data_IF_194452030802
#
_entry.id   IF_194452030802
#
_cell.length_a   1.000
_cell.length_b   1.000
_cell.length_c   1.000
_cell.angle_alpha   90.00
_cell.angle_beta   90.00
_cell.angle_gamma   90.00
#
_symmetry.space_group_name_H-M   'P 1'
#
loop_
_entity.id
_entity.type
_entity.pdbx_description
1 polymer ?
#
# COMPACT_ATOMS: atom_id res chain seq x y z
N UNK A 1 15.77 -26.58 4.72
CA UNK A 1 16.80 -25.22 3.90
C UNK A 1 15.86 -24.10 4.67
N UNK A 2 16.77 -22.88 5.12
CA UNK A 2 15.86 -22.18 5.39
C UNK A 2 15.93 -21.04 4.08
N UNK A 3 14.43 -20.92 3.60
CA UNK A 3 14.67 -19.43 2.00
C UNK A 3 15.16 -18.22 2.62
N UNK A 4 15.84 -17.83 1.92
CA UNK A 4 16.67 -16.62 2.65
C UNK A 4 15.55 -15.86 2.42
N UNK A 5 14.34 -14.68 2.99
CA UNK A 5 13.92 -14.30 2.46
C UNK A 5 14.27 -12.86 2.18
N UNK A 6 14.19 -12.49 0.51
CA UNK A 6 14.74 -11.61 -0.15
C UNK A 6 14.16 -10.21 0.55
N UNK A 7 14.09 -9.47 1.45
CA UNK A 7 13.38 -8.25 1.97
C UNK A 7 13.66 -7.07 0.65
N UNK A 8 12.65 -6.21 0.27
CA UNK A 8 13.39 -4.82 0.01
C UNK A 8 13.98 -4.26 1.19
N UNK A 9 15.02 -3.72 1.55
CA UNK A 9 15.49 -2.60 2.39
C UNK A 9 15.20 -1.34 1.31
N UNK A 10 14.48 -0.63 2.57
CA UNK A 10 14.55 1.30 1.80
C UNK A 10 15.77 1.40 2.32
N UNK A 11 16.54 2.26 1.56
CA UNK A 11 17.63 3.01 1.27
C UNK A 11 18.14 3.39 3.38
N UNK A 12 19.28 3.89 3.83
CA UNK A 12 18.91 4.07 5.30
C UNK A 12 19.63 5.33 5.16
N UNK A 13 19.85 6.23 4.21
CA UNK A 13 20.10 7.50 3.85
C UNK A 13 19.20 8.55 3.21
N UNK A 14 19.02 9.17 4.16
CA UNK A 14 17.97 10.82 3.48
C UNK A 14 16.52 10.17 4.16
N UNK A 15 15.97 11.80 4.04
CA UNK A 15 14.56 11.73 4.68
C UNK A 15 13.57 11.31 3.93
N UNK A 16 13.03 10.12 4.21
CA UNK A 16 11.84 9.39 3.39
C UNK A 16 10.88 9.97 3.43
N UNK A 17 10.59 11.39 2.43
CA UNK A 17 9.38 11.81 2.03
C UNK A 17 8.63 11.16 0.77
N UNK A 18 7.28 11.29 0.69
CA UNK A 18 6.80 10.77 -0.60
C UNK A 18 6.89 11.87 -1.18
N UNK A 19 7.45 12.49 -2.52
CA UNK A 19 7.46 13.48 -3.48
C UNK A 19 6.29 13.20 -4.81
N UNK A 20 6.36 14.61 -5.59
CA UNK A 20 5.45 14.70 -6.01
C UNK A 20 5.54 13.84 -7.61
N UNK A 21 4.64 12.59 -8.12
CA UNK A 21 5.17 12.30 -8.97
C UNK A 21 5.41 12.94 -10.58
N UNK A 22 6.73 12.59 -11.32
CA UNK A 22 6.46 13.15 -12.53
C UNK A 22 5.73 12.53 -13.71
N UNK A 23 5.56 13.93 -14.24
CA UNK A 23 4.31 12.82 -15.63
C UNK A 23 4.78 11.70 -16.29
N UNK A 24 5.76 11.44 -16.49
CA UNK A 24 5.99 10.27 -17.25
C UNK A 24 5.68 8.74 -16.32
N UNK A 25 6.06 9.00 -14.64
CA UNK A 25 5.70 8.31 -13.38
C UNK A 25 4.29 8.29 -13.31
N UNK A 26 3.91 8.92 -13.38
CA UNK A 26 2.01 8.46 -13.18
C UNK A 26 1.43 7.88 -14.90
N UNK A 27 2.33 8.54 -15.70
CA UNK A 27 2.04 7.61 -17.05
C UNK A 27 2.32 5.64 -16.77
N UNK A 28 3.37 5.56 -15.89
CA UNK A 28 4.05 4.20 -16.04
C UNK A 28 3.12 3.93 -15.07
N UNK A 29 3.15 3.93 -14.01
CA UNK A 29 1.55 3.75 -13.18
C UNK A 29 0.42 3.48 -13.50
N UNK A 30 0.21 4.01 -14.60
CA UNK A 30 -1.33 3.65 -15.49
C UNK A 30 -1.50 2.75 -16.29
N UNK A 31 -0.06 2.72 -17.26
CA UNK A 31 0.26 1.51 -18.27
C UNK A 31 -0.55 -0.03 -17.02
N UNK A 32 0.91 0.14 -16.04
CA UNK A 32 0.70 -1.20 -15.23
C UNK A 32 -0.42 -1.16 -14.50
N UNK A 33 -1.30 -0.73 -14.34
CA UNK A 33 -2.67 -0.60 -13.60
C UNK A 33 -3.28 -1.41 -14.67
N UNK A 34 -3.15 -1.09 -16.22
CA UNK A 34 -4.10 -1.13 -17.21
C UNK A 34 -3.72 -2.59 -17.94
N UNK A 35 -2.58 -2.82 -17.91
CA UNK A 35 -1.69 -4.45 -18.05
C UNK A 35 -2.08 -5.12 -16.84
N UNK A 36 -2.48 -5.06 -15.56
CA UNK A 36 -3.08 -5.68 -14.57
C UNK A 36 -4.81 -6.15 -14.94
N UNK A 37 -5.15 -5.48 -15.02
CA UNK A 37 -6.51 -5.35 -15.52
C UNK A 37 -6.56 -6.48 -17.27
N UNK A 38 -6.10 -6.22 -17.59
CA UNK A 38 -5.72 -6.64 -18.87
C UNK A 38 -5.40 -8.63 -18.86
N UNK A 39 -4.83 -8.51 -17.73
CA UNK A 39 -4.21 -9.52 -17.84
C UNK A 39 -5.61 -10.56 -16.57
N UNK A 40 -5.81 -9.57 -15.59
CA UNK A 40 -6.65 -10.34 -14.80
C UNK A 40 -8.37 -9.81 -14.79
N UNK A 41 -9.13 -10.11 -16.01
CA UNK A 41 -10.15 -9.92 -16.64
C UNK A 41 -11.39 -9.96 -15.24
N UNK A 42 -12.59 -9.87 -15.38
CA UNK A 42 -13.96 -9.82 -14.16
C UNK A 42 -14.10 -11.41 -14.40
N UNK A 43 -13.89 -12.17 -15.20
CA UNK A 43 -14.32 -13.55 -15.43
C UNK A 43 -13.17 -14.68 -14.70
N UNK A 44 -11.48 -13.96 -14.75
CA UNK A 44 -10.57 -14.52 -13.62
C UNK A 44 -10.55 -14.47 -12.66
N UNK A 45 -11.50 -13.86 -12.38
CA UNK A 45 -11.10 -13.81 -10.36
C UNK A 45 -11.57 -14.56 -9.58
N UNK A 46 -11.04 -15.33 -9.24
CA UNK A 46 -10.97 -16.33 -8.39
C UNK A 46 -10.33 -16.16 -6.63
N UNK A 47 -10.63 -16.74 -6.02
CA UNK A 47 -9.82 -16.35 -4.52
C UNK A 47 -10.47 -15.01 -3.79
N UNK A 48 -9.48 -14.66 -2.85
CA UNK A 48 -10.16 -13.32 -2.02
C UNK A 48 -9.43 -12.00 -2.28
N UNK A 49 -7.96 -12.20 -2.55
CA UNK A 49 -7.38 -10.72 -3.12
C UNK A 49 -7.65 -10.27 -4.26
N UNK A 50 -7.67 -10.72 -5.67
CA UNK A 50 -7.72 -10.32 -6.63
C UNK A 50 -9.05 -9.63 -7.29
N UNK A 51 -9.92 -10.24 -7.02
CA UNK A 51 -11.41 -9.81 -7.10
C UNK A 51 -11.30 -8.20 -6.60
N UNK A 52 -11.17 -7.80 -5.34
CA UNK A 52 -11.29 -6.91 -4.52
C UNK A 52 -9.86 -6.14 -5.00
N UNK A 53 -8.76 -6.07 -5.65
CA UNK A 53 -7.62 -5.28 -6.08
C UNK A 53 -8.19 -4.85 -7.28
N UNK A 54 -8.47 -5.87 -8.20
CA UNK A 54 -8.96 -5.63 -9.53
C UNK A 54 -10.19 -4.56 -9.72
N UNK A 55 -11.03 -4.44 -8.36
CA UNK A 55 -12.23 -3.49 -8.30
C UNK A 55 -11.68 -1.86 -7.73
N UNK A 56 -10.50 -2.29 -7.05
CA UNK A 56 -9.52 -0.95 -6.25
C UNK A 56 -9.06 -0.15 -7.73
N UNK A 57 -8.50 -0.92 -8.24
CA UNK A 57 -7.63 -0.21 -9.48
C UNK A 57 -8.42 0.20 -10.85
N UNK A 58 -9.31 -0.67 -10.87
CA UNK A 58 -10.44 0.05 -11.74
C UNK A 58 -10.70 1.49 -11.18
N UNK A 59 -10.91 1.93 -10.03
CA UNK A 59 -11.34 3.30 -9.50
C UNK A 59 -10.01 4.10 -9.61
N UNK A 60 -9.00 3.15 -9.44
CA UNK A 60 -7.21 4.31 -9.16
C UNK A 60 -7.21 5.15 -10.55
N UNK A 61 -7.53 3.93 -11.66
CA UNK A 61 -7.08 4.41 -13.10
C UNK A 61 -8.05 5.74 -13.53
N UNK A 62 -9.11 5.21 -12.97
CA UNK A 62 -10.34 6.38 -13.42
C UNK A 62 -10.24 7.84 -12.72
N UNK A 63 -9.14 7.52 -11.47
CA UNK A 63 -8.77 8.87 -10.97
C UNK A 63 -7.66 9.05 -11.32
N UNK A 64 -6.89 8.65 -12.32
CA UNK A 64 -5.36 9.17 -12.67
C UNK A 64 -5.53 9.62 -13.90
N UNK A 65 -7.14 9.40 -14.40
CA UNK A 65 -7.41 10.06 -15.80
C UNK A 65 -8.01 11.14 -15.91
N UNK A 66 -8.30 11.92 -14.04
CA UNK A 66 -8.89 13.30 -14.31
C UNK A 66 -8.16 14.07 -13.07
N UNK A 67 -6.96 13.39 -12.34
CA UNK A 67 -6.19 14.43 -11.26
C UNK A 67 -4.67 13.74 -11.32
N UNK A 68 -3.99 14.17 -11.64
CA UNK A 68 -2.36 13.17 -11.71
C UNK A 68 -1.65 13.53 -10.24
N UNK A 69 -2.35 14.13 -9.09
CA UNK A 69 -1.49 14.85 -7.81
C UNK A 69 -1.55 13.13 -7.35
N UNK A 70 -0.27 12.01 -7.66
CA UNK A 70 -0.08 11.50 -7.21
C UNK A 70 1.42 11.60 -6.55
N UNK A 71 1.75 10.80 -5.49
CA UNK A 71 2.94 10.70 -4.58
C UNK A 71 3.59 9.80 -5.11
N UNK A 72 5.45 9.76 -5.34
CA UNK A 72 5.62 8.77 -5.16
C UNK A 72 7.12 8.36 -3.86
N UNK A 73 7.54 7.64 -3.64
CA UNK A 73 8.42 7.33 -3.10
C UNK A 73 9.21 6.31 -3.62
N UNK A 74 10.40 6.03 -4.24
CA UNK A 74 11.11 4.93 -4.50
C UNK A 74 12.61 4.26 -3.46
N UNK A 75 12.35 2.97 -3.46
CA UNK A 75 13.45 2.79 -2.52
C UNK A 75 14.26 1.02 -3.64
N UNK A 76 15.61 0.66 -3.05
CA UNK A 76 16.12 -0.28 -3.88
C UNK A 76 17.12 -1.16 -3.08
N UNK A 77 17.35 -1.97 -3.31
CA UNK A 77 17.88 -3.38 -2.34
C UNK A 77 19.03 -3.73 -3.65
N UNK A 78 20.26 -4.62 -3.42
CA UNK A 78 21.21 -5.31 -3.97
C UNK A 78 20.74 -5.05 -5.63
N UNK A 79 19.92 -5.44 -6.07
CA UNK A 79 19.29 -5.91 -7.36
C UNK A 79 17.20 -4.80 -7.88
N UNK A 80 16.59 -4.72 -6.48
CA UNK A 80 15.55 -4.74 -6.60
C UNK A 80 14.97 -3.20 -6.72
N UNK A 81 14.17 -2.54 -7.74
CA UNK A 81 13.72 -1.17 -7.48
C UNK A 81 11.87 -1.55 -6.83
N UNK A 82 11.95 -0.85 -5.55
CA UNK A 82 10.40 -1.08 -5.53
C UNK A 82 9.94 0.36 -5.47
N UNK A 83 9.39 1.18 -6.21
CA UNK A 83 8.53 2.58 -6.12
C UNK A 83 6.87 2.36 -5.43
N UNK A 84 6.40 2.86 -4.56
CA UNK A 84 5.37 3.45 -4.06
C UNK A 84 5.02 4.70 -3.94
N UNK A 85 3.58 4.49 -5.07
CA UNK A 85 3.00 5.56 -5.59
C UNK A 85 1.72 5.74 -4.41
N UNK A 86 1.35 6.98 -3.77
CA UNK A 86 0.23 7.35 -3.47
C UNK A 86 -0.85 7.96 -4.07
N UNK A 87 -2.17 8.09 -4.22
CA UNK A 87 -3.32 8.55 -5.18
C UNK A 87 -4.37 8.43 -4.39
N UNK A 88 -4.54 9.57 -3.89
CA UNK A 88 -5.77 10.73 -3.88
C UNK A 88 -7.32 10.29 -4.05
N UNK A 89 -7.93 9.23 -3.21
CA UNK A 89 -9.16 8.94 -3.61
C UNK A 89 -10.31 10.06 -2.66
N UNK A 90 -10.09 11.59 -3.28
CA UNK A 90 -10.87 12.44 -2.65
C UNK A 90 -12.11 12.30 -1.85
N UNK A 91 -13.03 11.05 -2.40
CA UNK A 91 -13.99 10.94 -1.43
C UNK A 91 -14.12 9.70 -0.58
N UNK A 92 -12.88 8.80 -0.65
CA UNK A 92 -12.75 7.81 0.10
C UNK A 92 -11.98 7.57 1.11
N UNK A 93 -10.59 8.37 0.72
CA UNK A 93 -9.41 7.54 1.12
C UNK A 93 -8.45 7.53 0.33
N UNK A 94 -7.27 7.15 0.32
CA UNK A 94 -5.98 6.95 -0.23
C UNK A 94 -5.68 5.40 -0.67
N UNK A 95 -4.86 4.91 -2.03
CA UNK A 95 -4.70 3.80 -2.50
C UNK A 95 -3.38 4.12 -2.65
N UNK A 96 -2.58 3.07 -1.93
CA UNK A 96 -1.32 3.15 -2.14
C UNK A 96 -0.21 1.45 -3.38
N UNK A 97 0.35 1.75 -4.02
CA UNK A 97 0.75 0.66 -5.31
C UNK A 97 1.92 0.90 -4.86
N UNK A 98 2.47 -0.52 -4.79
CA UNK A 98 4.43 -1.02 -5.53
C UNK A 98 4.26 -1.35 -6.77
N UNK A 99 5.00 -0.74 -7.02
CA UNK A 99 5.68 -0.84 -7.92
C UNK A 99 7.61 -1.79 -8.16
N UNK A 100 7.29 -2.97 -8.28
CA UNK A 100 8.72 -3.79 -8.51
C UNK A 100 9.63 -3.69 -9.37
N UNK A 101 10.40 -3.49 -10.35
CA UNK A 101 11.28 -3.32 -11.71
C UNK A 101 9.98 -3.02 -12.43
N UNK A 102 9.16 -2.23 -12.74
CA UNK A 102 8.20 -2.03 -13.82
C UNK A 102 6.98 -2.96 -13.64
N UNK A 103 6.88 -3.67 -12.47
CA UNK A 103 5.67 -4.68 -12.69
C UNK A 103 4.68 -4.75 -11.04
N UNK A 104 3.64 -4.38 -11.10
CA UNK A 104 2.76 -3.91 -10.32
C UNK A 104 2.46 -5.32 -9.49
N UNK A 105 3.13 -5.09 -7.75
CA UNK A 105 3.69 -6.20 -7.09
C UNK A 105 2.63 -5.74 -5.97
N UNK A 106 1.41 -5.12 -5.70
CA UNK A 106 0.61 -5.40 -4.54
C UNK A 106 0.04 -3.83 -4.08
N UNK A 107 -0.61 -3.62 -3.51
CA UNK A 107 -1.50 -2.34 -2.93
C UNK A 107 -2.24 -2.38 -1.61
N UNK A 108 -2.64 -1.21 -1.02
CA UNK A 108 -3.15 -1.18 0.38
C UNK A 108 -4.14 0.01 0.01
N UNK A 109 -5.50 -0.06 0.81
CA UNK A 109 -6.66 1.17 0.39
C UNK A 109 -6.20 1.51 1.82
N UNK A 110 -6.08 2.73 1.84
CA UNK A 110 -6.55 3.48 3.71
C UNK A 110 -7.93 4.23 3.10
N UNK A 111 -8.35 4.35 3.96
CA UNK A 111 -9.95 5.19 4.18
C UNK A 111 -9.81 6.52 5.64
N UNK A 112 -10.23 7.28 4.98
CA UNK A 112 -10.55 8.69 6.20
C UNK A 112 -11.99 8.42 6.25
N UNK A 113 -12.41 8.33 7.67
CA UNK A 113 -13.96 8.14 8.24
C UNK A 113 -14.68 9.56 7.16
N UNK A 114 -15.75 9.08 6.43
CA UNK A 114 -16.39 9.54 6.07
C UNK A 114 -17.56 11.16 7.09
N UNK A 115 -17.62 10.63 7.84
CA UNK A 115 -18.75 11.38 9.15
C UNK A 115 -18.20 11.97 9.91
N UNK A 116 -17.56 13.46 9.24
CA UNK A 116 -16.94 14.62 9.89
C UNK A 116 -16.35 14.93 11.15
N UNK A 117 -15.71 14.14 11.49
CA UNK A 117 -14.68 13.66 12.89
C UNK A 117 -13.75 13.64 12.55
N UNK A 118 -12.74 14.20 12.57
CA UNK A 118 -10.75 13.49 12.35
C UNK A 118 -10.89 12.00 12.94
N UNK A 119 -10.80 11.25 12.22
CA UNK A 119 -11.14 9.95 12.24
C UNK A 119 -9.59 9.70 11.53
N UNK A 120 -8.45 8.56 12.37
CA UNK A 120 -7.18 8.16 11.97
C UNK A 120 -7.57 7.51 10.69
N UNK A 121 -6.64 7.65 10.13
CA UNK A 121 -6.23 7.02 8.81
C UNK A 121 -6.31 5.03 8.86
N UNK A 122 -7.04 4.64 8.30
CA UNK A 122 -7.47 3.26 8.70
C UNK A 122 -7.17 2.33 7.43
N UNK A 123 -5.99 1.54 7.50
CA UNK A 123 -6.03 0.36 6.47
C UNK A 123 -6.99 -0.40 6.18
N UNK A 124 -8.14 -0.37 5.20
CA UNK A 124 -9.13 -1.06 5.02
C UNK A 124 -8.65 -2.19 4.55
N UNK A 125 -7.66 -2.18 3.34
CA UNK A 125 -7.06 -3.83 2.92
C UNK A 125 -5.66 -3.58 2.68
N UNK A 126 -4.91 -4.52 2.61
CA UNK A 126 -3.36 -4.39 2.09
C UNK A 126 -3.22 -6.18 1.08
N UNK A 127 -2.65 -6.11 0.25
CA UNK A 127 -2.27 -7.18 -0.54
C UNK A 127 -1.23 -7.13 -1.03
N UNK A 128 -0.49 -7.94 -1.42
CA UNK A 128 0.65 -8.52 -2.23
C UNK A 128 0.59 -9.79 -3.39
N UNK A 129 0.91 -9.60 -4.50
CA UNK A 129 0.51 -10.31 -5.72
C UNK A 129 1.22 -11.63 -5.05
N UNK A 130 0.89 -12.99 -5.61
CA UNK A 130 1.36 -14.48 -5.40
C UNK A 130 3.26 -14.25 -5.48
N UNK A 131 3.62 -14.03 -6.86
CA UNK A 131 4.93 -13.55 -7.57
C UNK A 131 5.76 -13.27 -6.76
N UNK A 132 5.27 -11.98 -5.74
CA UNK A 132 6.10 -11.01 -4.87
C UNK A 132 5.74 -11.15 -3.44
N UNK A 133 4.82 -12.53 -2.78
CA UNK A 133 4.76 -12.60 -1.97
C UNK A 133 6.00 -13.17 -0.98
N UNK A 134 6.73 -13.49 -1.31
CA UNK A 134 8.27 -13.73 -0.66
C UNK A 134 8.97 -12.55 -0.26
N UNK A 135 8.57 -11.41 -0.48
CA UNK A 135 9.25 -10.47 -0.34
C UNK A 135 9.33 -8.95 0.67
N UNK A 136 8.45 -9.87 1.51
CA UNK A 136 7.96 -8.72 3.00
C UNK A 136 7.14 -7.37 2.59
N UNK A 137 6.31 -7.29 1.56
CA UNK A 137 5.93 -6.01 1.08
C UNK A 137 4.80 -5.44 1.39
N UNK A 138 3.85 -6.44 1.93
CA UNK A 138 2.51 -6.19 3.29
C UNK A 138 3.29 -5.48 4.50
N UNK A 139 4.13 -5.38 4.81
CA UNK A 139 4.76 -5.22 6.48
C UNK A 139 5.72 -3.69 5.88
N UNK A 140 6.25 -3.86 4.57
CA UNK A 140 6.95 -2.73 4.41
C UNK A 140 6.08 -1.49 3.93
N UNK A 141 5.01 -1.63 3.22
CA UNK A 141 3.57 -0.85 2.61
C UNK A 141 3.31 -0.09 4.08
N UNK A 142 2.72 -1.05 5.25
CA UNK A 142 1.90 -0.72 6.05
C UNK A 142 2.95 0.73 6.82
N UNK A 143 4.09 0.75 6.80
CA UNK A 143 5.78 1.25 7.36
C UNK A 143 5.21 2.43 6.67
N UNK A 144 4.95 2.38 5.59
CA UNK A 144 5.68 4.00 4.37
C UNK A 144 4.22 4.24 4.31
N UNK A 145 3.15 4.01 4.46
CA UNK A 145 1.97 4.75 4.69
C UNK A 145 2.00 5.14 5.82
N UNK A 146 2.43 4.91 7.11
CA UNK A 146 2.14 5.40 8.40
C UNK A 146 3.56 6.46 8.49
N UNK A 147 4.72 6.56 7.54
CA UNK A 147 5.42 7.69 7.25
C UNK A 147 5.09 8.91 6.61
N UNK A 148 4.22 8.02 5.50
CA UNK A 148 3.21 9.14 4.84
C UNK A 148 2.34 10.26 5.49
N UNK A 149 1.45 9.07 6.34
CA UNK A 149 0.29 10.07 7.27
C UNK A 149 0.99 10.92 8.26
N UNK A 150 2.24 10.42 8.87
CA UNK A 150 3.42 11.40 9.86
C UNK A 150 3.89 12.84 8.49
N UNK A 151 4.40 12.57 7.76
CA UNK A 151 4.21 13.70 6.90
C UNK A 151 3.19 14.65 6.35
N UNK A 152 2.17 14.30 6.50
CA UNK A 152 0.57 15.16 6.62
C UNK A 152 0.39 15.88 7.50
N UNK A 153 0.98 15.72 8.82
CA UNK A 153 0.68 15.97 9.35
C UNK A 153 -0.63 15.32 10.42
N UNK A 154 -1.21 14.22 9.91
CA UNK A 154 -2.62 13.30 10.33
C UNK A 154 -1.99 12.40 11.29
N UNK A 155 -3.32 11.85 12.17
CA UNK A 155 -3.50 11.45 13.33
C UNK A 155 -2.73 9.58 12.88
N UNK A 156 -1.81 9.05 14.04
CA UNK A 156 -1.10 7.42 13.85
C UNK A 156 -2.08 6.12 12.65
N UNK A 157 -1.57 5.78 12.08
CA UNK A 157 -2.40 5.08 10.89
C UNK A 157 -2.93 3.90 12.09
N UNK A 158 -4.00 3.39 11.71
CA UNK A 158 -4.85 2.23 12.78
C UNK A 158 -5.12 1.54 11.34
N UNK A 159 -5.73 -0.10 11.86
CA UNK A 159 -6.31 -1.04 11.28
C UNK A 159 -7.32 -1.45 11.90
N UNK A 160 -8.47 -1.54 12.00
CA UNK A 160 -10.03 -2.34 12.83
C UNK A 160 -9.39 -3.64 12.33
N UNK A 161 -10.27 -4.63 13.70
CA UNK A 161 -10.60 -5.73 13.68
C UNK A 161 -11.22 -6.54 12.59
N UNK A 162 -12.09 -5.83 12.13
CA UNK A 162 -12.97 -5.40 11.09
C UNK A 162 -12.12 -6.06 9.56
N UNK A 163 -11.24 -6.93 10.03
CA UNK A 163 -10.77 -7.45 8.26
C UNK A 163 -11.11 -8.42 7.89
N UNK A 164 -11.46 -7.81 6.75
CA UNK A 164 -11.80 -8.97 5.93
C UNK A 164 -10.97 -9.52 5.05
N UNK A 165 -10.28 -9.77 5.58
CA UNK A 165 -8.88 -9.99 4.61
C UNK A 165 -7.75 -10.79 6.06
N UNK A 166 -7.43 -11.87 6.24
CA UNK A 166 -6.35 -12.45 7.09
C UNK A 166 -5.24 -12.37 7.01
N UNK A 167 -4.71 -10.98 5.80
CA UNK A 167 -3.49 -11.43 5.58
C UNK A 167 -3.05 -10.07 6.34
N UNK A 168 -3.89 -8.73 6.01
CA UNK A 168 -4.14 -7.97 7.02
C UNK A 168 -3.14 -8.23 8.25
N UNK A 169 -4.45 -8.53 9.13
CA UNK A 169 -4.28 -8.61 10.34
C UNK A 169 -2.68 -9.72 10.76
N UNK A 170 -2.63 -10.63 9.90
CA UNK A 170 -1.12 -11.39 10.00
C UNK A 170 0.17 -10.34 9.92
N UNK A 171 0.11 -9.65 9.02
CA UNK A 171 0.87 -8.32 8.57
C UNK A 171 0.96 -7.34 9.78
N UNK A 172 0.04 -6.89 10.50
CA UNK A 172 0.14 -6.31 11.65
C UNK A 172 0.60 -7.18 12.66
N UNK A 173 0.13 -8.24 13.04
CA UNK A 173 1.08 -9.14 14.15
C UNK A 173 2.21 -9.16 13.61
N UNK A 174 2.94 -9.52 12.87
CA UNK A 174 4.32 -9.32 12.27
C UNK A 174 5.09 -7.92 12.70
N UNK A 175 4.17 -6.66 12.41
CA UNK A 175 4.94 -5.64 13.00
C UNK A 175 4.75 -5.68 14.37
N UNK A 176 4.51 -5.95 15.05
CA UNK A 176 4.35 -6.00 16.76
C UNK A 176 5.78 -7.01 16.86
N UNK A 177 5.84 -8.17 16.47
CA UNK A 177 6.54 -8.95 16.59
C UNK A 177 7.50 -8.47 16.17
N UNK A 178 8.30 -7.79 15.10
CA UNK A 178 9.53 -7.48 15.19
C UNK A 178 9.75 -6.02 15.56
N UNK A 179 8.90 -5.89 16.85
CA UNK A 179 9.33 -4.51 17.70
C UNK A 179 9.16 -2.86 16.80
N UNK A 180 8.36 -3.34 15.93
CA UNK A 180 7.94 -1.94 15.16
C UNK A 180 6.84 -1.51 16.28
N UNK A 181 6.89 -0.02 16.59
CA UNK A 181 6.15 1.19 17.74
C UNK A 181 4.30 0.68 17.23
N UNK A 182 4.02 -0.57 17.29
CA UNK A 182 2.47 -0.56 16.97
C UNK A 182 1.92 -1.52 18.68
N UNK A 183 0.78 -0.60 19.07
CA UNK A 183 -0.22 -1.12 19.93
C UNK A 183 -1.15 -1.89 19.55
N UNK A 184 -1.65 -2.86 20.44
CA UNK A 184 -2.81 -3.57 19.90
C UNK A 184 -3.59 -3.27 21.65
N UNK A 185 -4.48 -2.18 20.62
CA UNK A 185 -5.76 -1.83 22.16
C UNK A 185 -7.35 -2.12 21.43
N UNK A 186 -8.16 -2.38 22.45
CA UNK A 186 -10.09 -2.71 22.09
C UNK A 186 -10.19 -3.22 20.46
N UNK A 187 -9.26 -3.91 20.38
CA UNK A 187 -9.21 -4.62 18.72
C UNK A 187 -9.28 -4.19 17.67
N UNK A 188 -8.06 -2.96 17.85
CA UNK A 188 -7.59 -2.45 16.46
C UNK A 188 -5.72 -2.41 16.56
N UNK A 189 -4.98 -1.84 15.63
CA UNK A 189 -3.88 -1.74 15.67
C UNK A 189 -3.31 -0.47 15.73
N UNK A 190 -2.70 0.37 16.45
CA UNK A 190 -2.28 1.57 16.14
C UNK A 190 -0.95 2.17 16.13
N UNK A 191 -0.01 2.15 15.30
CA UNK A 191 0.99 3.17 15.46
C UNK A 191 1.42 4.26 16.54
N UNK A 192 1.88 4.24 17.64
CA UNK A 192 2.04 4.86 18.85
C UNK A 192 2.87 6.23 18.60
N UNK A 193 3.92 6.15 17.51
CA UNK A 193 4.45 7.88 17.34
C UNK A 193 4.99 7.86 16.03
#
# INVERSE_FOLDING_TARGET
MVEQKQRIQFQKDGPRTFESAASHDVKHLKDNLELFLFHFPPESRKGDVVPNMTLRIENAVNILERSPNVMKLQSKNDQTVCTTYAIPNHSAGMFFFDDVNGVLAGMAFVVFSRNGAIVAPTVEWVGTLPDFSNMGLNTERIKRVAAYCRTQGWPPLEATNGFVDDFARKTWQSLVQEGVVVEYEKDKFRFIK
#
